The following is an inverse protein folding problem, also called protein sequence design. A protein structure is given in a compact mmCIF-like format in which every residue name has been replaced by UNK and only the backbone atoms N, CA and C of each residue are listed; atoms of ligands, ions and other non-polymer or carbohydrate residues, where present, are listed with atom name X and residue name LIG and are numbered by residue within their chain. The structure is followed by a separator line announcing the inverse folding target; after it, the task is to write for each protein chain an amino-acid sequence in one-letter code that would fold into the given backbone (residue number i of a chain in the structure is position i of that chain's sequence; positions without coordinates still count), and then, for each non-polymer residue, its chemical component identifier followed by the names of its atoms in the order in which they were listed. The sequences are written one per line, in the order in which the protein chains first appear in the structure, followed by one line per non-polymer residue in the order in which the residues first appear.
data_IF_546310696483
#
_entry.id   IF_546310696483
#
_cell.length_a   1.000
_cell.length_b   1.000
_cell.length_c   1.000
_cell.angle_alpha   90.00
_cell.angle_beta   90.00
_cell.angle_gamma   90.00
#
_symmetry.space_group_name_H-M   'P 1'
#
loop_
_entity.id
_entity.type
_entity.pdbx_description
1 polymer ?
#
# COMPACT_ATOMS: atom_id res chain seq x y z
N UNK A 1 19.96 -12.46 -11.09
CA UNK A 1 21.49 -11.55 -10.19
C UNK A 1 21.07 -10.25 -10.19
N UNK A 2 21.42 -9.74 -8.93
CA UNK A 2 22.63 -9.91 -8.57
C UNK A 2 22.39 -10.31 -7.28
N UNK A 3 22.51 -11.64 -6.94
CA UNK A 3 22.98 -11.88 -5.10
C UNK A 3 24.13 -12.45 -4.76
N UNK A 4 25.06 -11.70 -4.67
CA UNK A 4 26.59 -11.24 -4.06
C UNK A 4 26.62 -9.96 -3.59
N UNK A 5 26.88 -10.20 -2.66
CA UNK A 5 26.85 -8.61 -1.36
C UNK A 5 27.31 -7.38 -1.69
N UNK A 6 26.86 -6.08 -2.34
CA UNK A 6 27.08 -5.07 -2.58
C UNK A 6 26.60 -4.71 -1.05
N UNK A 7 27.56 -4.19 -0.19
CA UNK A 7 27.14 -4.06 1.55
C UNK A 7 26.46 -2.26 1.45
N UNK A 8 25.66 -2.35 0.81
CA UNK A 8 24.46 -0.81 0.85
C UNK A 8 23.91 -0.63 1.94
N UNK A 9 24.57 0.40 2.75
CA UNK A 9 24.04 0.72 4.41
C UNK A 9 23.53 2.42 3.96
N UNK A 10 23.11 2.62 5.22
CA UNK A 10 22.41 4.10 4.99
C UNK A 10 21.36 4.71 4.25
N UNK A 11 20.70 3.75 3.64
CA UNK A 11 19.81 4.11 2.63
C UNK A 11 18.45 5.20 3.13
N UNK A 12 17.94 6.82 2.75
CA UNK A 12 16.76 7.00 3.27
C UNK A 12 15.70 6.10 3.38
N UNK A 13 16.00 5.85 2.09
CA UNK A 13 14.20 4.81 1.86
C UNK A 13 15.22 3.58 1.20
N UNK A 14 13.71 2.58 1.48
CA UNK A 14 13.80 1.44 0.52
C UNK A 14 12.59 0.79 -0.01
N UNK A 15 12.51 0.44 -1.46
CA UNK A 15 11.81 0.17 -2.36
C UNK A 15 11.64 -1.25 -2.53
N UNK A 16 10.60 -2.44 -2.02
CA UNK A 16 10.53 -3.58 -2.52
C UNK A 16 9.20 -3.21 -3.57
N UNK A 17 9.74 -3.49 -4.88
CA UNK A 17 8.99 -3.40 -6.14
C UNK A 17 7.98 -4.85 -6.18
N UNK A 18 8.17 -6.00 -5.19
CA UNK A 18 7.41 -7.17 -5.12
C UNK A 18 7.39 -7.30 -3.60
N UNK A 19 6.92 -8.34 -3.07
CA UNK A 19 7.13 -8.55 -1.84
C UNK A 19 7.96 -9.77 -1.97
N UNK A 20 9.09 -9.34 -0.77
CA UNK A 20 9.66 -10.85 -0.96
C UNK A 20 8.70 -12.38 -0.55
N UNK A 21 9.86 -13.42 -0.99
CA UNK A 21 8.78 -15.09 -0.46
C UNK A 21 9.76 -15.30 0.60
N UNK A 22 10.00 -14.46 1.52
CA UNK A 22 10.65 -15.07 2.67
C UNK A 22 10.91 -14.16 3.81
N UNK A 23 10.35 -14.17 5.32
CA UNK A 23 10.27 -13.57 6.33
C UNK A 23 11.60 -12.76 6.59
N UNK A 24 12.75 -13.74 6.42
CA UNK A 24 13.94 -13.57 6.47
C UNK A 24 14.95 -12.00 5.38
N UNK A 25 13.86 -13.07 4.34
CA UNK A 25 14.70 -11.40 3.10
C UNK A 25 13.77 -10.22 3.25
N UNK A 26 12.61 -10.16 3.67
CA UNK A 26 11.77 -9.48 3.81
C UNK A 26 12.64 -7.96 5.01
N UNK A 27 13.20 -8.87 6.07
CA UNK A 27 13.85 -8.16 7.22
C UNK A 27 15.04 -7.52 6.97
N UNK A 28 16.33 -8.37 6.17
CA UNK A 28 17.29 -8.04 5.61
C UNK A 28 17.27 -7.00 4.55
N UNK A 29 15.85 -7.08 3.81
CA UNK A 29 15.92 -5.50 2.91
C UNK A 29 16.03 -4.43 3.65
N UNK A 30 14.44 -4.48 4.38
CA UNK A 30 14.38 -3.08 5.07
C UNK A 30 15.23 -2.62 6.11
N UNK A 31 16.47 -3.65 6.43
CA UNK A 31 17.28 -3.61 7.62
C UNK A 31 18.43 -2.15 6.78
N UNK A 32 18.31 -2.09 5.45
CA UNK A 32 19.01 -1.20 5.08
C UNK A 32 19.14 0.32 5.17
N UNK A 33 17.85 1.05 5.76
CA UNK A 33 17.50 1.99 6.06
C UNK A 33 16.60 1.80 7.55
N UNK A 34 16.95 3.24 8.31
CA UNK A 34 16.74 3.66 9.65
C UNK A 34 18.23 3.44 10.00
N UNK A 35 18.89 3.14 10.39
CA UNK A 35 20.38 2.90 11.45
C UNK A 35 21.08 4.14 11.91
N UNK A 36 21.78 3.79 12.98
CA UNK A 36 22.57 4.31 13.45
C UNK A 36 21.47 5.55 14.46
N UNK A 37 20.02 4.95 14.98
CA UNK A 37 19.29 6.12 15.23
C UNK A 37 18.97 7.22 14.26
N UNK A 38 18.67 7.11 12.95
CA UNK A 38 18.65 7.47 11.84
C UNK A 38 17.07 7.41 11.60
N UNK A 39 16.06 8.32 11.12
CA UNK A 39 14.86 7.39 10.69
C UNK A 39 15.06 6.81 9.21
N UNK A 40 14.28 5.87 8.82
CA UNK A 40 14.07 5.53 7.68
C UNK A 40 12.53 4.80 7.27
N UNK A 41 12.61 4.90 5.56
CA UNK A 41 11.01 4.40 4.98
C UNK A 41 11.32 3.07 4.45
N UNK A 42 10.58 2.29 4.90
CA UNK A 42 10.69 1.13 3.68
C UNK A 42 9.13 0.90 3.09
N UNK A 43 9.28 0.83 2.26
CA UNK A 43 7.79 0.99 1.35
C UNK A 43 7.89 -0.43 0.49
N UNK A 44 6.66 -0.86 0.52
CA UNK A 44 6.33 -2.35 -0.39
C UNK A 44 5.42 -2.29 -1.16
N UNK A 45 5.58 -2.32 -2.51
CA UNK A 45 3.93 -2.83 -3.72
C UNK A 45 4.00 -4.43 -3.16
N UNK A 46 2.41 -4.50 -3.07
CA UNK A 46 1.43 -5.61 -3.10
C UNK A 46 0.50 -5.44 -4.08
N UNK A 47 0.53 -6.78 -4.55
CA UNK A 47 -0.69 -7.30 -5.36
C UNK A 47 -2.11 -7.81 -4.23
N UNK A 48 -3.20 -7.54 -4.51
CA UNK A 48 -4.34 -8.68 -3.85
C UNK A 48 -3.42 -10.03 -3.71
N UNK A 49 -3.48 -10.91 -4.35
CA UNK A 49 -3.08 -12.62 -4.52
C UNK A 49 -1.67 -12.28 -3.18
N UNK A 50 -0.87 -11.45 -3.05
CA UNK A 50 0.49 -11.35 -2.32
C UNK A 50 -0.39 -10.61 -0.74
N UNK A 51 -1.34 -10.71 -0.35
CA UNK A 51 -1.92 -9.94 1.20
C UNK A 51 -1.80 -10.88 1.83
N UNK A 52 -1.85 -12.22 1.91
CA UNK A 52 -1.67 -13.50 2.73
C UNK A 52 -0.39 -13.42 3.00
N UNK A 53 0.85 -12.90 2.14
CA UNK A 53 2.44 -12.93 2.19
C UNK A 53 2.93 -12.23 3.37
N UNK A 54 1.88 -10.56 2.89
CA UNK A 54 1.43 -10.08 3.96
C UNK A 54 1.60 -9.61 5.27
N UNK A 55 0.80 -10.43 5.69
CA UNK A 55 0.24 -11.13 7.18
C UNK A 55 1.21 -11.59 7.65
N UNK A 56 1.65 -12.96 6.84
CA UNK A 56 2.52 -13.79 7.32
C UNK A 56 3.73 -13.29 8.11
N UNK A 57 4.29 -11.78 7.18
CA UNK A 57 5.33 -10.83 8.02
C UNK A 57 5.13 -10.38 8.70
N UNK A 58 4.07 -9.55 8.76
CA UNK A 58 3.47 -8.88 9.96
C UNK A 58 3.41 -9.68 11.66
N UNK A 59 3.02 -10.51 10.56
CA UNK A 59 2.88 -11.55 11.98
C UNK A 59 3.76 -11.79 12.65
N UNK A 60 5.36 -12.28 11.81
CA UNK A 60 6.76 -12.33 12.03
C UNK A 60 7.36 -11.68 12.65
N UNK A 61 7.09 -9.88 12.24
CA UNK A 61 7.61 -8.68 12.66
C UNK A 61 7.43 -8.49 13.80
N UNK A 62 6.19 -9.00 14.30
CA UNK A 62 5.08 -8.41 15.53
C UNK A 62 4.71 -6.89 15.19
N UNK A 63 5.13 -5.95 14.19
CA UNK A 63 4.55 -4.74 13.41
C UNK A 63 3.38 -4.76 12.82
N UNK A 64 2.78 -3.59 12.78
CA UNK A 64 1.32 -3.11 11.75
C UNK A 64 2.59 -2.70 10.64
N UNK A 65 2.14 -3.16 9.41
CA UNK A 65 2.70 -2.46 7.95
C UNK A 65 1.39 -1.38 7.82
N UNK A 66 1.52 -0.38 7.99
CA UNK A 66 0.60 0.89 7.38
C UNK A 66 0.34 0.81 5.95
N UNK A 67 -1.10 0.46 5.33
CA UNK A 67 -1.69 0.62 4.17
C UNK A 67 -1.51 2.55 3.67
N UNK A 68 -0.93 3.02 3.09
CA UNK A 68 -0.76 4.19 2.54
C UNK A 68 -1.71 4.07 1.12
N UNK A 69 -2.03 5.12 0.98
CA UNK A 69 -2.81 5.79 -0.67
C UNK A 69 -1.64 5.69 -1.76
N UNK A 70 -1.93 5.75 -2.36
CA UNK A 70 -1.27 6.47 -3.78
C UNK A 70 -1.73 7.98 -4.04
N UNK A 71 -0.30 8.30 -4.13
CA UNK A 71 -0.24 10.02 -4.51
C UNK A 71 -1.20 9.92 -5.70
N UNK A 72 -2.00 10.92 -6.17
CA UNK A 72 -3.03 11.37 -7.11
C UNK A 72 -1.86 12.27 -7.92
N UNK A 73 -1.87 12.16 -9.30
CA UNK A 73 -1.33 12.98 -10.11
C UNK A 73 -0.73 14.35 -10.16
N UNK A 74 -1.56 15.13 -9.58
CA UNK A 74 -1.68 16.36 -9.06
C UNK A 74 -0.35 16.16 -7.77
N UNK A 75 -0.63 15.35 -6.99
CA UNK A 75 0.28 15.13 -5.84
C UNK A 75 2.18 15.22 -6.58
N UNK A 76 2.07 14.24 -7.90
CA UNK A 76 3.35 14.10 -8.68
C UNK A 76 3.48 15.63 -8.97
N UNK A 77 2.70 15.91 -9.89
CA UNK A 77 2.76 17.19 -10.35
C UNK A 77 3.49 18.56 -9.58
N UNK A 78 2.68 18.60 -8.33
CA UNK A 78 2.87 19.47 -7.15
C UNK A 78 4.65 19.04 -6.60
N UNK A 79 4.86 17.85 -6.87
CA UNK A 79 6.35 17.34 -5.88
C UNK A 79 6.97 17.70 -6.86
N UNK A 80 6.53 17.61 -8.62
CA UNK A 80 8.19 17.72 -9.28
C UNK A 80 8.01 19.38 -9.48
N UNK A 81 7.06 20.36 -9.43
CA UNK A 81 7.01 21.71 -9.45
C UNK A 81 7.97 22.34 -7.81
N UNK A 82 7.58 21.57 -7.20
CA UNK A 82 8.60 21.96 -5.51
C UNK A 82 10.14 21.61 -5.83
N UNK A 83 10.21 20.23 -6.57
CA UNK A 83 11.74 20.19 -6.88
C UNK A 83 12.02 21.04 -7.88
N UNK A 84 11.54 21.43 -8.97
CA UNK A 84 12.11 22.52 -9.95
C UNK A 84 12.48 24.12 -9.67
N UNK A 85 11.68 24.82 -8.34
CA UNK A 85 12.02 25.54 -7.52
C UNK A 85 13.00 25.65 -6.33
N UNK A 86 13.16 24.06 -6.19
CA UNK A 86 14.26 23.98 -4.78
C UNK A 86 15.53 24.09 -6.01
N UNK A 87 15.70 23.18 -7.22
CA UNK A 87 16.98 23.63 -8.07
C UNK A 87 17.04 24.50 -8.55
N UNK A 88 16.53 25.84 -8.87
CA UNK A 88 16.53 26.88 -9.18
C UNK A 88 16.78 27.55 -7.66
N UNK A 89 16.39 27.47 -6.95
CA UNK A 89 17.20 28.24 -5.17
C UNK A 89 18.51 27.83 -5.34
N UNK A 90 18.73 26.47 -5.24
CA UNK A 90 20.49 26.64 -5.15
C UNK A 90 21.30 26.91 -6.05
N UNK A 91 20.62 27.00 -7.66
CA UNK A 91 21.73 27.76 -8.50
C UNK A 91 21.74 29.21 -8.13
N UNK A 92 20.95 29.73 -7.57
CA UNK A 92 21.12 31.27 -7.03
C UNK A 92 21.88 31.09 -6.06
N UNK A 93 21.75 30.11 -5.00
CA UNK A 93 22.63 30.37 -3.58
C UNK A 93 24.01 30.29 -3.86
N UNK A 94 24.18 29.34 -5.35
CA UNK A 94 25.93 28.62 -5.52
C UNK A 94 25.71 29.69 -6.55
N UNK A 95 25.32 30.95 -6.94
CA UNK A 95 25.56 31.84 -8.28
C UNK A 95 25.87 31.62 -9.43
N UNK A 96 25.59 29.87 -9.57
CA UNK A 96 25.94 29.26 -10.63
C UNK A 96 25.04 29.82 -12.19
N UNK A 97 24.89 31.21 -12.46
CA UNK A 97 24.28 31.64 -13.51
C UNK A 97 24.74 32.72 -13.79
N UNK A 98 25.84 33.42 -13.60
CA UNK A 98 26.86 34.68 -14.02
C UNK A 98 26.84 34.44 -15.50
N UNK A 99 27.19 33.11 -15.69
CA UNK A 99 27.65 32.85 -17.57
C UNK A 99 26.25 32.77 -18.22
N UNK A 100 25.34 33.08 -17.52
CA UNK A 100 23.93 33.78 -18.60
C UNK A 100 23.47 34.93 -18.50
N UNK A 101 24.13 35.79 -17.49
CA UNK A 101 23.48 37.07 -17.57
C UNK A 101 23.51 37.64 -18.48
N UNK A 102 23.98 37.55 -19.46
CA UNK A 102 24.28 38.11 -20.44
C UNK A 102 22.84 37.93 -21.21
N UNK A 103 22.61 36.37 -21.63
CA UNK A 103 21.80 36.07 -22.37
C UNK A 103 20.11 36.20 -21.85
N UNK A 104 19.67 36.65 -20.34
CA UNK A 104 19.31 36.47 -19.89
C UNK A 104 18.27 37.96 -19.98
N UNK A 105 19.56 39.25 -20.33
CA UNK A 105 19.38 40.46 -20.20
C UNK A 105 18.81 40.87 -21.95
N UNK A 106 19.90 40.17 -22.46
CA UNK A 106 19.08 39.97 -24.30
C UNK A 106 17.33 39.69 -24.17
N UNK A 107 17.48 38.08 -23.73
CA UNK A 107 15.71 37.83 -23.57
C UNK A 107 14.76 38.91 -23.12
N UNK A 108 15.20 39.41 -21.79
CA UNK A 108 14.53 40.35 -21.38
C UNK A 108 14.23 41.64 -22.01
N UNK A 109 14.77 41.83 -23.24
CA UNK A 109 14.63 43.41 -23.92
C UNK A 109 13.46 42.38 -25.19
N UNK A 110 13.18 41.63 -25.22
CA UNK A 110 12.38 41.27 -26.48
C UNK A 110 10.70 40.89 -26.06
N UNK A 111 10.50 40.54 -24.59
CA UNK A 111 9.16 39.89 -23.62
C UNK A 111 9.83 40.31 -22.61
N UNK A 112 8.37 40.05 -21.86
CA UNK A 112 8.60 40.58 -20.16
C UNK A 112 9.23 38.98 -19.98
N UNK A 113 9.48 39.40 -18.24
CA UNK A 113 10.42 38.32 -17.33
C UNK A 113 9.63 36.71 -17.67
N UNK A 114 7.67 37.19 -17.46
CA UNK A 114 7.40 36.38 -16.79
C UNK A 114 7.21 34.93 -18.17
N UNK A 115 6.46 36.03 -19.27
CA UNK A 115 6.34 34.95 -20.32
C UNK A 115 7.84 34.29 -20.83
N UNK A 116 8.81 34.80 -20.53
CA UNK A 116 10.31 33.79 -20.83
C UNK A 116 10.20 32.97 -19.97
N UNK A 117 10.25 33.38 -18.61
CA UNK A 117 10.14 31.96 -17.85
C UNK A 117 8.91 30.71 -18.14
N UNK A 118 8.11 31.30 -18.53
CA UNK A 118 6.81 30.62 -18.89
C UNK A 118 7.20 29.20 -19.77
N UNK A 119 8.19 30.37 -20.82
CA UNK A 119 8.39 30.07 -22.04
C UNK A 119 9.58 28.92 -21.69
N UNK A 120 10.43 28.98 -21.04
CA UNK A 120 11.32 28.02 -20.67
C UNK A 120 11.70 27.25 -19.96
N UNK A 121 10.08 26.99 -18.89
CA UNK A 121 9.38 25.95 -18.16
C UNK A 121 8.96 24.98 -19.05
N UNK A 122 8.25 25.59 -20.59
CA UNK A 122 7.70 24.93 -20.96
C UNK A 122 8.69 24.07 -22.21
N UNK A 123 9.63 25.06 -22.43
CA UNK A 123 10.72 23.78 -23.43
C UNK A 123 11.19 23.01 -22.29
N UNK A 124 11.93 23.62 -21.02
CA UNK A 124 12.30 22.40 -19.84
C UNK A 124 11.40 21.40 -19.71
N UNK A 125 10.07 21.61 -19.43
CA UNK A 125 9.64 20.69 -18.45
C UNK A 125 7.92 20.71 -18.97
N UNK A 126 7.57 20.51 -20.15
CA UNK A 126 6.43 20.40 -21.05
C UNK A 126 5.82 19.06 -20.72
N UNK A 127 6.75 18.22 -20.48
CA UNK A 127 6.91 16.88 -20.49
C UNK A 127 6.20 16.23 -19.24
N UNK A 128 6.69 17.08 -18.36
CA UNK A 128 7.15 16.60 -16.79
C UNK A 128 5.99 17.23 -16.14
N UNK A 129 5.29 18.33 -17.03
CA UNK A 129 3.74 19.13 -15.78
C UNK A 129 2.97 19.15 -16.54
N UNK A 130 2.46 18.39 -17.92
CA UNK A 130 1.80 18.15 -18.14
C UNK A 130 0.72 16.80 -17.70
N UNK A 131 -0.50 17.13 -17.11
CA UNK A 131 -0.92 16.13 -16.40
C UNK A 131 -1.22 14.65 -17.27
N UNK A 132 -1.87 14.94 -18.52
CA UNK A 132 -1.74 13.87 -19.56
C UNK A 132 -0.72 12.63 -19.50
N UNK A 133 0.76 13.25 -19.27
CA UNK A 133 1.55 11.91 -19.29
C UNK A 133 1.76 11.27 -18.35
N UNK A 134 0.67 11.00 -17.41
CA UNK A 134 0.60 10.53 -16.04
C UNK A 134 -0.63 9.45 -16.49
N UNK A 135 -0.77 8.20 -15.93
CA UNK A 135 -1.30 7.40 -16.05
C UNK A 135 -2.12 7.59 -14.68
N UNK A 136 -3.31 7.64 -14.57
CA UNK A 136 -4.19 7.92 -13.44
C UNK A 136 -4.39 6.21 -12.48
N UNK A 137 -4.02 6.07 -11.49
CA UNK A 137 -4.21 4.76 -11.15
C UNK A 137 -5.82 4.87 -10.32
N UNK A 138 -6.23 3.94 -10.19
CA UNK A 138 -7.40 3.77 -9.60
C UNK A 138 -7.22 3.06 -8.19
N UNK A 139 -7.78 3.34 -7.13
CA UNK A 139 -7.42 2.63 -5.76
C UNK A 139 -7.81 1.22 -6.22
N UNK A 140 -7.34 0.11 -5.92
CA UNK A 140 -7.95 -1.29 -5.10
C UNK A 140 -8.57 -1.15 -4.54
N UNK A 141 -10.04 -1.99 -4.55
CA UNK A 141 -10.90 -1.93 -3.91
C UNK A 141 -10.50 -3.21 -2.77
N UNK A 142 -11.17 -2.88 -1.93
CA UNK A 142 -10.64 -3.86 -0.70
C UNK A 142 -11.38 -5.27 -1.30
N UNK A 143 -12.51 -5.10 -1.89
CA UNK A 143 -12.86 -6.43 -2.44
C UNK A 143 -12.27 -7.28 -3.13
N UNK A 144 -11.15 -7.19 -4.15
CA UNK A 144 -10.37 -7.52 -4.89
C UNK A 144 -9.36 -8.22 -4.35
N UNK A 145 -9.15 -8.15 -3.11
CA UNK A 145 -7.61 -8.37 -2.28
C UNK A 145 -7.66 -9.91 -1.83
N UNK A 146 -8.46 -11.03 -2.80
CA UNK A 146 -9.20 -12.65 -3.05
C UNK A 146 -9.51 -12.36 -1.45
N UNK A 147 -10.53 -13.37 -1.92
CA UNK A 147 -11.95 -14.20 -1.02
C UNK A 147 -11.37 -15.68 -0.46
N UNK A 148 -11.56 -15.47 0.95
CA UNK A 148 -11.92 -16.35 1.80
C UNK A 148 -13.23 -16.91 1.57
N UNK A 149 -13.41 -18.26 1.94
CA UNK A 149 -14.77 -18.88 2.35
C UNK A 149 -14.12 -19.71 3.76
N UNK A 150 -15.09 -19.07 4.65
CA UNK A 150 -15.16 -19.51 6.14
C UNK A 150 -16.04 -20.48 6.49
N UNK A 151 -15.50 -21.43 7.15
CA UNK A 151 -16.88 -22.99 7.92
C UNK A 151 -17.21 -21.89 8.70
N UNK A 152 -18.41 -22.24 9.48
CA UNK A 152 -18.91 -21.94 10.79
C UNK A 152 -19.60 -23.38 11.32
N UNK A 153 -19.67 -23.79 12.56
CA UNK A 153 -20.04 -24.86 12.81
C UNK A 153 -21.31 -24.29 13.46
N UNK A 154 -21.86 -23.35 12.88
CA UNK A 154 -23.40 -23.46 13.08
C UNK A 154 -24.00 -23.23 12.43
N UNK A 155 -25.29 -24.04 12.55
CA UNK A 155 -26.29 -24.36 11.47
C UNK A 155 -27.73 -23.61 11.79
N UNK A 156 -28.97 -24.19 11.13
CA UNK A 156 -30.23 -24.08 11.25
C UNK A 156 -30.75 -24.79 12.39
N UNK A 157 -30.23 -25.81 13.15
CA UNK A 157 -30.39 -26.61 14.38
C UNK A 157 -30.01 -25.81 15.20
N UNK A 158 -28.85 -24.59 15.32
CA UNK A 158 -28.43 -24.09 15.95
C UNK A 158 -29.05 -22.42 16.09
N UNK A 159 -30.64 -22.64 14.96
CA UNK A 159 -30.84 -21.07 15.40
C UNK A 159 -30.71 -20.53 13.98
N UNK A 160 -29.38 -20.33 13.79
CA UNK A 160 -28.81 -19.57 13.05
C UNK A 160 -29.63 -19.62 11.67
N UNK A 161 -30.45 -18.00 10.54
CA UNK A 161 -30.79 -17.53 9.83
C UNK A 161 -29.11 -16.56 8.86
N UNK A 162 -29.47 -16.70 7.72
CA UNK A 162 -27.81 -15.91 7.03
C UNK A 162 -27.77 -14.92 7.84
N UNK A 163 -29.30 -13.47 7.97
CA UNK A 163 -28.89 -11.78 8.83
C UNK A 163 -28.67 -12.23 10.11
N UNK A 164 -28.71 -13.72 11.05
CA UNK A 164 -28.08 -13.97 12.48
C UNK A 164 -26.63 -13.89 12.23
N UNK A 165 -26.47 -15.05 11.35
CA UNK A 165 -24.97 -16.06 11.12
C UNK A 165 -24.49 -13.99 10.72
N UNK A 166 -24.46 -13.37 9.95
CA UNK A 166 -23.60 -12.07 9.36
C UNK A 166 -23.80 -11.21 10.68
N UNK A 167 -25.10 -11.21 11.58
CA UNK A 167 -24.99 -10.11 12.51
C UNK A 167 -23.75 -10.56 13.52
N UNK A 168 -23.91 -12.19 13.92
CA UNK A 168 -23.04 -12.59 14.91
C UNK A 168 -21.70 -12.54 14.41
N UNK A 169 -20.85 -12.52 13.60
CA UNK A 169 -19.52 -12.67 13.09
C UNK A 169 -19.74 -10.69 13.29
N UNK A 170 -20.27 -10.01 12.62
CA UNK A 170 -20.02 -8.53 12.82
C UNK A 170 -19.50 -8.21 14.20
N UNK A 171 -20.58 -8.76 15.17
CA UNK A 171 -20.81 -8.42 16.69
C UNK A 171 -19.30 -8.75 17.29
N UNK A 172 -19.11 -9.82 17.20
CA UNK A 172 -17.58 -10.41 17.72
C UNK A 172 -16.56 -9.86 17.05
N UNK A 173 -16.11 -9.56 15.53
CA UNK A 173 -15.18 -9.64 15.31
C UNK A 173 -14.76 -8.10 14.61
N UNK A 174 -15.88 -7.25 15.01
CA UNK A 174 -16.06 -6.29 14.78
C UNK A 174 -15.75 -5.83 13.36
N UNK A 175 -16.33 -6.61 12.38
CA UNK A 175 -15.94 -6.17 10.51
C UNK A 175 -17.10 -5.51 10.10
N UNK A 176 -16.98 -5.05 9.54
CA UNK A 176 -18.19 -4.21 8.23
C UNK A 176 -19.23 -5.54 7.71
N UNK A 177 -19.95 -5.00 8.45
CA UNK A 177 -21.55 -6.45 7.29
C UNK A 177 -21.29 -6.11 5.72
N UNK A 178 -20.96 -5.11 4.83
CA UNK A 178 -20.69 -4.88 3.67
C UNK A 178 -19.83 -6.23 3.20
N UNK A 179 -18.59 -7.01 3.96
CA UNK A 179 -17.18 -7.24 3.42
C UNK A 179 -18.07 -9.07 3.73
N UNK A 180 -19.19 -9.01 4.02
CA UNK A 180 -19.69 -10.30 4.50
C UNK A 180 -20.51 -10.57 3.21
N UNK A 181 -20.53 -11.73 2.45
CA UNK A 181 -20.82 -12.00 1.06
C UNK A 181 -21.57 -13.40 1.32
N UNK A 182 -22.35 -13.61 0.41
CA UNK A 182 -22.74 -15.74 0.57
C UNK A 182 -23.22 -15.94 1.93
N UNK A 183 -23.60 -15.69 2.63
CA UNK A 183 -24.14 -16.15 3.63
C UNK A 183 -25.34 -17.83 3.38
N UNK A 184 -24.79 -18.87 3.51
CA UNK A 184 -24.65 -19.82 3.10
C UNK A 184 -25.29 -20.54 4.75
N UNK A 185 -26.45 -20.79 4.97
CA UNK A 185 -27.07 -21.84 5.86
C UNK A 185 -27.17 -23.20 6.09
N UNK A 186 -26.67 -24.17 6.51
CA UNK A 186 -27.22 -25.69 6.28
C UNK A 186 -27.12 -26.23 7.64
N UNK A 187 -28.27 -27.35 7.76
CA UNK A 187 -28.92 -27.79 8.93
C UNK A 187 -27.73 -27.44 10.53
N UNK A 188 -26.43 -28.23 10.21
CA UNK A 188 -25.36 -28.10 11.23
C UNK A 188 -24.58 -27.51 10.92
N UNK A 189 -24.17 -26.55 9.77
CA UNK A 189 -23.23 -25.70 9.88
C UNK A 189 -23.35 -24.61 8.58
N UNK A 190 -23.05 -23.47 8.75
CA UNK A 190 -22.48 -22.37 7.37
C UNK A 190 -21.70 -21.98 6.85
N UNK A 191 -21.76 -21.35 5.93
CA UNK A 191 -20.91 -21.01 5.32
C UNK A 191 -20.97 -19.32 5.01
N UNK A 192 -19.76 -18.09 5.12
CA UNK A 192 -19.43 -17.02 4.57
C UNK A 192 -18.28 -16.31 3.58
N UNK A 193 -18.52 -16.29 2.59
CA UNK A 193 -17.13 -15.29 1.62
C UNK A 193 -16.89 -13.88 2.66
N UNK A 194 -15.69 -13.29 2.60
CA UNK A 194 -15.19 -12.34 3.09
C UNK A 194 -13.75 -12.36 2.97
N UNK A 195 -13.43 -11.07 2.33
CA UNK A 195 -11.73 -10.77 1.68
C UNK A 195 -10.98 -11.15 3.21
N UNK A 196 -9.85 -11.29 2.31
CA UNK A 196 -9.16 -12.81 3.36
C UNK A 196 -8.15 -11.61 4.76
N UNK A 197 -8.17 -10.44 4.59
CA UNK A 197 -8.06 -9.74 6.09
C UNK A 197 -9.09 -10.06 6.77
N UNK A 198 -10.24 -9.67 6.56
CA UNK A 198 -11.46 -9.96 7.08
C UNK A 198 -11.75 -11.14 7.73
N UNK A 199 -11.29 -12.25 6.74
CA UNK A 199 -11.18 -13.78 7.26
C UNK A 199 -10.06 -13.98 8.58
N UNK A 200 -8.87 -13.28 8.46
CA UNK A 200 -7.74 -13.25 9.60
C UNK A 200 -8.60 -13.05 10.73
N UNK A 201 -9.30 -11.64 10.48
CA UNK A 201 -9.75 -10.92 12.25
C UNK A 201 -10.64 -11.87 12.65
N UNK A 202 -11.82 -12.21 11.57
CA UNK A 202 -13.02 -13.04 12.15
C UNK A 202 -12.39 -14.50 12.66
N UNK A 203 -11.67 -15.08 12.05
CA UNK A 203 -10.64 -16.24 12.75
C UNK A 203 -10.16 -16.10 14.14
N UNK A 204 -9.61 -14.95 13.97
CA UNK A 204 -8.70 -14.78 15.34
C UNK A 204 -9.61 -14.54 16.26
N UNK A 205 -10.80 -13.62 16.09
CA UNK A 205 -11.96 -13.38 17.02
C UNK A 205 -12.79 -14.38 17.41
N UNK A 206 -12.64 -15.74 16.86
CA UNK A 206 -13.53 -16.56 17.19
C UNK A 206 -12.47 -17.93 17.55
N UNK A 207 -11.19 -17.46 17.70
CA UNK A 207 -10.17 -18.50 18.26
C UNK A 207 -10.17 -18.57 20.14
N UNK A 208 -11.03 -17.50 20.75
CA UNK A 208 -10.57 -17.66 22.06
C UNK A 208 -11.68 -18.43 22.54
N UNK A 209 -11.09 -19.21 23.77
CA UNK A 209 -11.58 -19.90 24.88
C UNK A 209 -12.58 -21.02 24.58
N UNK A 210 -12.29 -21.85 24.04
CA UNK A 210 -12.05 -23.26 24.16
C UNK A 210 -10.71 -24.38 24.37
N UNK A 211 -10.32 -24.80 25.27
CA UNK A 211 -9.53 -25.34 25.84
C UNK A 211 -10.13 -27.15 25.34
N UNK A 212 -9.76 -27.47 24.01
CA UNK A 212 -9.45 -28.70 23.54
C UNK A 212 -10.84 -28.78 22.63
N UNK A 213 -11.53 -28.34 22.15
CA UNK A 213 -12.89 -28.38 21.18
C UNK A 213 -12.57 -27.39 20.19
N UNK A 214 -12.56 -27.88 18.90
CA UNK A 214 -12.63 -27.57 17.53
C UNK A 214 -13.07 -26.20 17.16
N UNK A 215 -12.32 -25.28 16.69
CA UNK A 215 -12.92 -23.95 16.08
C UNK A 215 -14.09 -23.77 15.84
N UNK A 216 -14.79 -22.37 16.09
CA UNK A 216 -16.31 -21.79 15.62
C UNK A 216 -16.29 -21.98 14.54
N UNK A 217 -14.86 -20.76 14.12
CA UNK A 217 -14.98 -20.44 12.65
C UNK A 217 -13.62 -21.00 12.35
N UNK A 218 -13.27 -21.47 11.14
CA UNK A 218 -11.96 -21.61 9.96
C UNK A 218 -12.00 -21.78 8.84
N UNK A 219 -11.18 -21.26 8.13
CA UNK A 219 -11.08 -21.42 6.67
C UNK A 219 -11.36 -22.53 5.89
N UNK A 220 -12.29 -22.34 5.19
CA UNK A 220 -12.67 -23.64 4.28
C UNK A 220 -12.09 -24.37 3.56
N UNK A 221 -11.65 -25.87 3.54
CA UNK A 221 -10.73 -25.90 2.50
C UNK A 221 -11.32 -25.85 1.15
N UNK A 222 -10.41 -25.82 0.58
CA UNK A 222 -10.69 -25.84 -1.08
C UNK A 222 -11.09 -27.01 -1.73
N UNK A 223 -12.24 -26.90 -2.16
CA UNK A 223 -12.59 -28.26 -3.40
C UNK A 223 -11.28 -28.10 -3.91
N UNK A 224 -10.76 -29.53 -3.85
CA UNK A 224 -9.97 -29.93 -5.05
C UNK A 224 -10.44 -29.91 -6.34
#
# INVERSE_FOLDING_TARGET
MAARGIDINDLSHVINYAIPQEVESYVHRIGRTGRAGKEGTAITFITPQEYRRLLQIQKAVKKEIKKEKLPDVKDVIQAKKFRIIDDIGQILIDNDYDKFKKLAKDLLKMEDAENIVASLLKLSYSDVLDENNYNEISPVKMEDTGKARLFIAMGRKDGMTPKKLVEFIVKKAKVKQSYIKNAEVYEGFSFVSVPFKEAEIIVEAFAENRKGKKPLIEKAKSKK
#
